data_IF_944783670989
#
_entry.id   IF_944783670989
#
_cell.length_a   1.000
_cell.length_b   1.000
_cell.length_c   1.000
_cell.angle_alpha   90.00
_cell.angle_beta   90.00
_cell.angle_gamma   90.00
#
_symmetry.space_group_name_H-M   'P 1'
#
loop_
_entity.id
_entity.type
_entity.pdbx_description
1 polymer ?
#
# COMPACT_ATOMS: atom_id res chain seq x y z
N UNK A 1 -16.19 -2.33 -50.06
CA UNK A 1 -15.41 -3.64 -49.59
C UNK A 1 -13.74 -3.76 -49.57
N UNK A 2 -12.66 -3.51 -48.54
CA UNK A 2 -12.01 -3.85 -48.96
C UNK A 2 -11.10 -5.51 -48.25
N UNK A 3 -10.96 -6.53 -49.19
CA UNK A 3 -11.20 -7.72 -49.35
C UNK A 3 -9.38 -7.82 -48.71
N UNK A 4 -9.07 -7.87 -47.20
CA UNK A 4 -7.72 -8.22 -46.93
C UNK A 4 -7.27 -9.41 -47.17
N UNK A 5 -6.14 -9.90 -47.62
CA UNK A 5 -5.88 -10.96 -48.09
C UNK A 5 -5.59 -11.98 -46.70
N UNK A 6 -6.15 -13.33 -46.56
CA UNK A 6 -6.00 -13.74 -45.38
C UNK A 6 -4.55 -14.50 -44.94
N UNK A 7 -3.60 -14.79 -46.07
CA UNK A 7 -2.02 -14.21 -45.58
C UNK A 7 -1.69 -13.43 -44.57
N UNK A 8 -2.39 -11.93 -44.80
CA UNK A 8 -1.98 -11.18 -44.13
C UNK A 8 -2.47 -11.25 -42.72
N UNK A 9 -3.61 -11.41 -42.58
CA UNK A 9 -4.34 -11.87 -41.44
C UNK A 9 -3.41 -12.57 -40.40
N UNK A 10 -3.10 -13.43 -41.33
CA UNK A 10 -2.20 -14.97 -40.69
C UNK A 10 -1.07 -14.28 -40.05
N UNK A 11 -0.35 -13.79 -40.91
CA UNK A 11 1.00 -12.86 -40.84
C UNK A 11 1.07 -12.12 -39.36
N UNK A 12 -0.14 -11.13 -39.22
CA UNK A 12 -0.48 -10.21 -38.12
C UNK A 12 -0.75 -11.14 -37.03
N UNK A 13 -1.55 -12.31 -36.97
CA UNK A 13 -1.74 -13.01 -35.88
C UNK A 13 -0.31 -13.37 -35.01
N UNK A 14 0.63 -14.01 -36.11
CA UNK A 14 1.69 -14.57 -35.97
C UNK A 14 2.79 -14.06 -35.15
N UNK A 15 3.00 -12.60 -35.43
CA UNK A 15 3.53 -11.25 -35.11
C UNK A 15 3.15 -10.73 -33.97
N UNK A 16 1.77 -11.02 -33.13
CA UNK A 16 1.42 -10.41 -32.00
C UNK A 16 1.22 -11.75 -30.88
N UNK A 17 1.44 -13.16 -31.41
CA UNK A 17 2.09 -14.23 -30.08
C UNK A 17 3.60 -13.83 -30.58
N UNK A 18 4.26 -14.27 -30.93
CA UNK A 18 5.49 -14.08 -30.97
C UNK A 18 5.80 -12.66 -29.96
N UNK A 19 5.07 -11.16 -30.11
CA UNK A 19 5.03 -10.35 -29.07
C UNK A 19 5.15 -10.35 -27.85
N UNK A 20 3.80 -11.58 -27.93
CA UNK A 20 2.98 -11.69 -26.46
C UNK A 20 4.39 -12.97 -25.81
N UNK A 21 4.71 -14.10 -26.55
CA UNK A 21 5.54 -14.39 -26.13
C UNK A 21 6.64 -13.45 -25.50
N UNK A 22 7.90 -12.71 -26.51
CA UNK A 22 8.84 -12.05 -25.45
C UNK A 22 8.18 -11.28 -24.32
N UNK A 23 7.19 -10.51 -24.26
CA UNK A 23 6.29 -10.15 -22.94
C UNK A 23 6.24 -11.04 -21.94
N UNK A 24 6.05 -12.02 -22.21
CA UNK A 24 5.55 -13.21 -21.15
C UNK A 24 7.16 -13.49 -20.65
N UNK A 25 7.82 -13.92 -21.50
CA UNK A 25 9.42 -13.81 -21.20
C UNK A 25 9.68 -13.09 -20.13
N UNK A 26 10.21 -11.67 -21.02
CA UNK A 26 10.92 -10.40 -20.12
C UNK A 26 10.26 -10.18 -19.04
N UNK A 27 8.82 -10.42 -18.74
CA UNK A 27 8.05 -10.33 -17.17
C UNK A 27 8.76 -11.48 -16.13
N UNK A 28 8.40 -12.56 -17.05
CA UNK A 28 8.93 -13.84 -15.86
C UNK A 28 10.67 -13.81 -15.89
N UNK A 29 11.42 -12.99 -16.87
CA UNK A 29 12.87 -13.13 -16.38
C UNK A 29 13.13 -12.01 -15.53
N UNK A 30 12.13 -10.97 -15.29
CA UNK A 30 11.98 -9.76 -14.40
C UNK A 30 11.66 -10.42 -12.97
N UNK A 31 10.73 -10.76 -13.13
CA UNK A 31 10.36 -11.40 -11.72
C UNK A 31 11.37 -12.30 -11.50
N UNK A 32 12.03 -13.28 -12.25
CA UNK A 32 13.30 -14.20 -11.43
C UNK A 32 14.86 -13.47 -11.14
N UNK A 33 14.56 -12.28 -11.84
CA UNK A 33 15.75 -11.17 -11.58
C UNK A 33 15.45 -10.37 -10.36
N UNK A 34 14.42 -10.26 -9.94
CA UNK A 34 14.12 -9.34 -8.82
C UNK A 34 14.17 -10.48 -7.31
N UNK A 35 13.91 -11.90 -7.76
CA UNK A 35 14.23 -12.82 -6.95
C UNK A 35 15.51 -13.12 -6.58
N UNK A 36 16.38 -12.95 -7.58
CA UNK A 36 17.95 -12.87 -6.88
C UNK A 36 18.80 -11.77 -6.93
N UNK A 37 17.94 -10.50 -6.73
CA UNK A 37 18.85 -9.30 -6.56
C UNK A 37 18.36 -9.16 -4.68
N UNK A 38 17.90 -10.24 -4.04
CA UNK A 38 17.88 -9.98 -2.74
C UNK A 38 19.18 -9.77 -1.58
N UNK A 39 20.17 -10.27 -2.60
CA UNK A 39 21.51 -10.92 -1.85
C UNK A 39 22.79 -9.62 -2.24
N UNK A 40 23.57 -9.12 -1.02
CA UNK A 40 24.80 -8.31 -1.69
C UNK A 40 24.43 -7.06 -1.99
N UNK A 41 25.00 -6.09 -1.14
CA UNK A 41 25.25 -5.49 -0.19
C UNK A 41 25.61 -3.80 0.08
N UNK A 42 24.74 -3.27 1.08
CA UNK A 42 25.45 -2.11 1.88
C UNK A 42 23.91 -1.90 2.20
N UNK A 43 23.66 -0.82 3.80
CA UNK A 43 24.72 -1.68 4.94
C UNK A 43 24.27 -0.71 6.35
N UNK A 44 23.75 -1.45 6.82
CA UNK A 44 23.02 -1.05 8.33
C UNK A 44 21.89 -1.68 8.46
N UNK A 45 22.16 -3.51 9.32
CA UNK A 45 21.86 -4.26 10.32
C UNK A 45 20.52 -3.32 10.86
N UNK A 46 19.62 -5.27 11.02
CA UNK A 46 19.44 -6.26 11.42
C UNK A 46 18.38 -7.12 11.82
N UNK A 47 17.65 -7.80 10.94
CA UNK A 47 17.31 -9.08 11.29
C UNK A 47 16.42 -9.77 10.32
N UNK A 48 17.16 -11.26 9.31
CA UNK A 48 16.87 -11.97 8.66
C UNK A 48 16.61 -13.55 9.79
N UNK A 49 15.62 -14.45 9.81
CA UNK A 49 15.21 -14.79 9.22
C UNK A 49 13.66 -15.41 10.04
N UNK A 50 12.80 -16.48 9.55
CA UNK A 50 11.63 -17.36 9.93
C UNK A 50 10.45 -17.55 8.91
N UNK A 51 10.48 -18.59 8.66
CA UNK A 51 9.05 -19.30 8.27
C UNK A 51 8.15 -18.64 7.17
N UNK A 52 7.05 -19.10 6.67
CA UNK A 52 5.72 -18.46 6.36
C UNK A 52 5.24 -17.75 7.30
N UNK A 53 5.95 -16.35 7.20
CA UNK A 53 5.37 -15.26 8.11
C UNK A 53 3.92 -15.17 8.10
N UNK A 54 3.38 -15.54 9.01
CA UNK A 54 1.80 -15.34 9.04
C UNK A 54 1.16 -13.57 8.99
N UNK A 55 1.14 -13.02 8.45
CA UNK A 55 0.64 -11.95 8.10
C UNK A 55 -0.29 -11.90 8.98
N UNK A 56 -0.69 -11.01 10.28
CA UNK A 56 -1.30 -11.07 11.57
C UNK A 56 -2.82 -10.29 10.91
N UNK A 57 -2.39 -9.38 10.23
CA UNK A 57 -3.24 -7.88 9.64
C UNK A 57 -3.56 -8.08 8.27
N UNK A 58 -4.90 -8.17 7.49
CA UNK A 58 -5.05 -7.83 5.84
C UNK A 58 -5.87 -6.71 5.87
N UNK A 59 -5.42 -5.68 5.18
CA UNK A 59 -6.16 -4.80 4.52
C UNK A 59 -6.49 -4.75 3.08
N UNK A 60 -8.02 -4.48 2.98
CA UNK A 60 -8.01 -4.15 1.53
C UNK A 60 -8.75 -2.66 1.01
N UNK A 61 -7.80 -1.69 -0.12
CA UNK A 61 -8.04 -0.74 0.09
C UNK A 61 -8.28 -0.04 -1.36
N UNK A 62 -9.17 0.39 -1.64
CA UNK A 62 -9.52 0.93 -3.06
C UNK A 62 -9.15 -0.77 -3.70
N UNK A 63 -9.30 -1.61 -3.41
CA UNK A 63 -9.19 -3.20 -4.28
C UNK A 63 -7.93 -3.75 -3.71
N UNK A 64 -6.76 -3.14 -3.55
CA UNK A 64 -5.30 -3.03 -2.76
C UNK A 64 -5.36 -4.41 -1.69
N UNK A 65 -4.58 -5.67 -2.03
CA UNK A 65 -4.58 -6.27 -0.49
C UNK A 65 -3.39 -6.04 0.20
N UNK A 66 -3.32 -5.12 0.99
CA UNK A 66 -2.40 -4.74 1.86
C UNK A 66 -2.21 -5.30 3.01
N UNK A 67 -0.97 -6.11 4.00
CA UNK A 67 -0.67 -7.15 4.11
C UNK A 67 0.50 -6.82 5.52
N UNK A 68 0.05 -6.32 6.36
CA UNK A 68 0.96 -5.72 7.95
C UNK A 68 1.13 -7.02 8.93
N UNK A 69 2.79 -6.98 9.46
CA UNK A 69 2.97 -7.60 11.12
C UNK A 69 2.27 -6.57 12.24
N UNK A 70 1.99 -5.63 12.01
CA UNK A 70 1.51 -4.73 12.53
C UNK A 70 0.23 -3.56 12.14
N UNK A 71 -0.41 -3.60 13.06
CA UNK A 71 -1.76 -2.27 12.83
C UNK A 71 -0.66 -1.44 12.55
N UNK A 72 0.31 -0.37 12.83
CA UNK A 72 0.87 0.89 12.28
C UNK A 72 1.44 0.34 10.57
N UNK A 73 1.57 -0.61 10.80
CA UNK A 73 2.67 -0.92 8.85
C UNK A 73 1.30 -0.99 8.22
N UNK A 74 -0.13 -1.82 8.73
CA UNK A 74 -0.95 -1.59 7.74
C UNK A 74 -1.56 -0.04 7.72
N UNK A 75 -1.77 0.72 8.90
CA UNK A 75 -1.72 2.03 8.84
C UNK A 75 -0.80 2.89 7.57
N UNK A 76 0.19 2.90 7.97
CA UNK A 76 1.38 3.15 6.81
C UNK A 76 1.08 3.36 5.62
N UNK A 77 0.80 1.99 5.06
CA UNK A 77 0.71 1.49 3.62
C UNK A 77 -0.72 2.14 3.21
N UNK A 78 -1.42 2.09 3.78
CA UNK A 78 -2.98 2.99 3.53
C UNK A 78 -2.58 4.28 3.21
N UNK A 79 -1.88 5.26 3.93
CA UNK A 79 -1.37 6.21 4.26
C UNK A 79 -1.00 6.72 2.64
N UNK A 80 0.13 5.95 2.49
CA UNK A 80 1.46 5.85 1.43
C UNK A 80 0.05 5.95 0.18
N UNK A 81 -0.46 4.79 -0.11
CA UNK A 81 -1.05 4.99 -0.85
C UNK A 81 -2.37 5.66 -1.24
N UNK A 82 -2.87 6.39 -0.16
CA UNK A 82 -3.74 7.18 -0.21
C UNK A 82 -3.23 8.42 -0.38
N UNK A 83 -2.17 9.23 -0.08
CA UNK A 83 -1.25 9.93 -0.76
C UNK A 83 -0.78 9.93 -2.38
N UNK A 84 -0.61 8.89 -2.65
CA UNK A 84 -0.47 8.58 -4.35
C UNK A 84 -1.90 8.77 -5.17
N UNK A 85 -2.88 8.02 -4.42
CA UNK A 85 -4.25 8.00 -5.23
C UNK A 85 -4.86 9.16 -4.97
N UNK A 86 -5.38 9.65 -3.81
CA UNK A 86 -6.20 10.49 -3.28
C UNK A 86 -5.15 12.09 -2.38
N UNK A 87 -4.23 12.81 -2.73
CA UNK A 87 -4.16 13.24 -1.46
C UNK A 87 -4.98 14.47 -1.08
N UNK A 88 -5.32 15.02 -1.39
CA UNK A 88 -6.52 15.31 -1.04
C UNK A 88 -7.20 15.02 0.56
N UNK A 89 -7.34 13.62 0.43
CA UNK A 89 -8.42 13.21 1.46
C UNK A 89 -7.47 13.00 2.82
N UNK A 90 -6.54 12.69 2.22
CA UNK A 90 -5.12 12.65 3.36
C UNK A 90 -4.69 14.29 3.93
N UNK A 91 -5.13 15.14 3.28
CA UNK A 91 -4.90 16.33 4.08
C UNK A 91 -5.86 16.45 4.70
N UNK A 92 -7.47 16.29 3.90
CA UNK A 92 -8.78 16.38 4.73
C UNK A 92 -8.60 14.94 6.32
N UNK A 93 -7.96 14.31 6.01
CA UNK A 93 -7.80 13.59 7.30
C UNK A 93 -6.48 14.04 8.50
N UNK A 94 -5.45 14.57 7.96
CA UNK A 94 -5.23 15.63 8.79
C UNK A 94 -5.44 16.90 9.94
N UNK A 95 -6.64 17.24 8.70
CA UNK A 95 -7.21 18.52 9.92
C UNK A 95 -8.46 17.47 10.93
N UNK A 96 -8.77 16.21 10.29
CA UNK A 96 -9.40 15.66 11.20
C UNK A 96 -8.89 14.54 12.70
N UNK A 97 -9.08 15.16 13.91
CA UNK A 97 -8.50 14.52 14.93
C UNK A 97 -8.90 13.80 15.67
N UNK A 98 -8.38 12.56 16.31
CA UNK A 98 -9.13 12.11 17.23
C UNK A 98 -8.86 13.29 18.59
N UNK A 99 -9.81 12.75 19.73
CA UNK A 99 -9.70 13.71 20.80
C UNK A 99 -8.82 14.26 21.48
N UNK A 100 -7.70 13.83 21.52
CA UNK A 100 -6.28 14.44 21.89
C UNK A 100 -4.93 14.14 20.88
N UNK A 101 -5.15 13.74 19.51
CA UNK A 101 -4.29 12.91 18.33
C UNK A 101 -4.54 13.11 16.91
N UNK A 102 -3.81 13.66 16.57
CA UNK A 102 -4.45 13.53 15.13
C UNK A 102 -3.46 11.81 14.43
N UNK A 103 -4.57 11.74 13.30
CA UNK A 103 -4.57 10.24 12.65
C UNK A 103 -2.99 10.48 11.84
N UNK A 104 -3.02 11.36 10.74
CA UNK A 104 -1.69 11.64 10.24
C UNK A 104 -1.89 13.00 10.22
N UNK A 105 -0.04 13.44 9.99
CA UNK A 105 0.02 14.66 10.49
C UNK A 105 1.42 14.83 9.40
N UNK A 106 2.20 16.18 9.14
CA UNK A 106 3.20 16.14 7.98
C UNK A 106 4.71 16.33 8.91
N UNK A 107 4.23 16.63 10.55
CA UNK A 107 5.41 16.22 12.04
C UNK A 107 4.94 15.61 12.65
N UNK A 108 6.08 14.84 13.34
CA UNK A 108 6.28 13.94 14.27
C UNK A 108 5.83 14.55 15.97
N UNK A 109 5.38 15.67 16.07
CA UNK A 109 5.13 16.61 17.26
C UNK A 109 3.09 16.53 17.28
N UNK A 110 3.06 17.37 15.90
CA UNK A 110 1.84 17.13 15.53
C UNK A 110 0.55 15.66 15.30
N UNK A 111 1.01 14.67 15.40
CA UNK A 111 0.36 13.29 15.64
C UNK A 111 -0.20 13.83 16.92
N UNK A 112 0.71 13.87 18.31
CA UNK A 112 0.61 13.99 19.86
C UNK A 112 0.82 15.28 20.38
N UNK A 113 -0.16 15.71 20.22
CA UNK A 113 -0.13 17.79 20.66
C UNK A 113 0.10 17.29 21.97
N UNK A 114 1.15 18.03 22.62
CA UNK A 114 1.22 17.97 24.16
C UNK A 114 2.05 16.20 24.57
N UNK A 115 2.19 15.95 23.90
CA UNK A 115 3.32 14.51 24.59
C UNK A 115 4.18 14.32 23.40
N UNK A 116 5.12 14.89 23.37
CA UNK A 116 6.65 14.30 22.51
C UNK A 116 7.20 13.10 22.84
N UNK A 117 6.44 11.80 23.81
CA UNK A 117 7.15 11.03 24.50
C UNK A 117 6.53 9.22 23.97
N UNK A 118 5.79 9.65 22.66
CA UNK A 118 4.79 8.74 21.87
C UNK A 118 5.47 8.13 21.06
N UNK A 119 5.87 6.92 20.52
CA UNK A 119 6.20 6.88 19.57
C UNK A 119 5.46 6.86 18.15
N UNK A 120 5.80 7.35 16.91
CA UNK A 120 5.22 7.86 15.77
C UNK A 120 6.00 6.86 14.85
N UNK A 121 5.77 7.05 13.62
CA UNK A 121 6.46 6.33 12.76
C UNK A 121 5.90 7.51 11.34
N UNK A 122 7.19 7.48 10.52
CA UNK A 122 6.79 8.52 9.39
C UNK A 122 6.40 7.17 8.31
N UNK A 123 5.66 7.23 7.21
CA UNK A 123 5.47 6.67 6.25
C UNK A 123 6.10 6.98 5.07
N UNK A 124 6.25 6.21 3.61
CA UNK A 124 7.00 6.71 2.65
C UNK A 124 6.82 7.81 2.30
N UNK A 125 5.05 8.47 2.12
CA UNK A 125 4.93 9.69 1.40
C UNK A 125 5.23 10.59 2.47
N UNK A 126 5.92 10.46 3.73
CA UNK A 126 6.57 11.75 4.06
C UNK A 126 5.54 12.24 5.34
N UNK A 127 4.53 11.53 5.36
CA UNK A 127 3.67 12.02 6.68
C UNK A 127 3.74 11.09 8.01
N UNK A 128 3.13 11.05 8.87
CA UNK A 128 3.52 10.98 10.22
C UNK A 128 2.83 10.43 11.26
N UNK A 129 2.73 9.01 11.66
CA UNK A 129 1.36 8.30 12.58
C UNK A 129 1.90 7.65 13.89
N UNK A 130 0.80 8.45 14.38
CA UNK A 130 1.06 6.90 15.74
C UNK A 130 1.33 5.39 15.35
N UNK A 131 2.26 5.00 16.03
CA UNK A 131 3.42 3.87 16.17
C UNK A 131 2.28 2.77 17.78
N UNK A 132 1.46 3.59 18.38
CA UNK A 132 0.75 3.59 19.34
C UNK A 132 -0.83 3.81 18.98
N UNK A 133 -0.94 2.73 18.21
CA UNK A 133 -2.32 2.94 17.57
C UNK A 133 -3.13 1.31 17.53
N UNK A 134 -4.19 1.25 18.47
CA UNK A 134 -4.69 -0.06 18.75
C UNK A 134 -5.72 -0.31 17.52
N UNK A 135 -6.28 -1.61 17.45
CA UNK A 135 -7.68 -1.89 16.54
C UNK A 135 -8.64 -1.03 16.54
N UNK A 136 -9.09 -0.58 17.32
CA UNK A 136 -10.61 0.52 17.38
C UNK A 136 -10.27 2.29 16.77
N UNK A 137 -8.76 2.10 17.38
CA UNK A 137 -8.33 3.64 16.85
C UNK A 137 -8.06 3.38 15.35
N UNK A 138 -7.31 2.46 14.51
CA UNK A 138 -7.37 1.93 13.02
C UNK A 138 -8.30 1.99 12.38
N UNK A 139 -9.36 1.25 12.99
CA UNK A 139 -11.10 1.23 12.51
C UNK A 139 -11.23 2.42 12.34
N UNK A 140 -11.05 3.68 13.24
CA UNK A 140 -11.77 4.83 13.41
C UNK A 140 -11.02 5.82 12.55
N UNK A 141 -9.84 5.91 12.27
CA UNK A 141 -8.88 6.58 11.90
C UNK A 141 -9.67 5.83 9.82
N UNK A 142 -9.40 4.82 9.62
CA UNK A 142 -10.11 4.02 8.51
C UNK A 142 -11.18 4.68 8.28
N UNK A 143 -12.53 4.66 9.31
CA UNK A 143 -13.38 5.55 9.36
C UNK A 143 -13.65 7.34 8.82
N UNK A 144 -12.91 7.61 9.10
CA UNK A 144 -12.50 9.19 9.26
C UNK A 144 -11.94 8.98 7.90
N UNK A 145 -10.55 8.73 6.89
CA UNK A 145 -10.13 8.50 6.01
C UNK A 145 -11.03 8.03 4.63
N UNK A 146 -12.36 6.97 5.50
CA UNK A 146 -13.04 6.83 4.35
C UNK A 146 -14.20 8.43 3.66
N UNK A 147 -15.06 9.06 5.12
CA UNK A 147 -15.04 10.21 5.14
C UNK A 147 -14.64 11.31 4.53
N UNK A 148 -12.73 11.28 4.45
CA UNK A 148 -12.18 12.42 4.09
C UNK A 148 -12.53 12.15 2.65
N UNK A 149 -12.24 11.44 1.55
CA UNK A 149 -11.93 10.89 0.49
C UNK A 149 -13.52 10.23 0.04
N UNK A 150 -14.72 10.64 0.76
CA UNK A 150 -16.16 9.81 0.02
C UNK A 150 -16.07 8.58 -0.05
N UNK A 151 -15.40 7.62 0.20
CA UNK A 151 -15.12 6.40 0.27
C UNK A 151 -16.31 5.05 1.28
N UNK A 152 -16.50 4.07 1.00
CA UNK A 152 -17.39 3.29 1.84
C UNK A 152 -16.64 2.21 2.37
N UNK A 153 -16.41 2.72 3.46
CA UNK A 153 -16.03 1.54 4.80
C UNK A 153 -16.87 0.46 4.35
N UNK A 154 -16.28 -0.87 4.10
CA UNK A 154 -17.01 -2.12 4.04
C UNK A 154 -16.65 -2.62 2.53
N UNK A 155 -16.86 -1.39 1.40
CA UNK A 155 -17.19 -1.98 0.06
C UNK A 155 -15.58 -1.62 -0.38
N UNK A 156 -15.19 -0.35 -0.10
CA UNK A 156 -13.33 -0.09 -0.87
C UNK A 156 -12.40 0.05 -0.33
N UNK A 157 -12.99 0.04 1.31
CA UNK A 157 -12.24 -0.05 2.44
C UNK A 157 -12.74 -1.57 3.33
N UNK A 158 -11.68 -2.50 3.64
CA UNK A 158 -11.80 -3.64 4.31
C UNK A 158 -11.02 -4.10 5.37
N UNK A 159 -10.87 -4.14 6.85
CA UNK A 159 -10.10 -4.42 7.47
C UNK A 159 -10.63 -5.75 8.20
N UNK A 160 -9.68 -6.94 8.01
CA UNK A 160 -9.76 -7.99 8.23
C UNK A 160 -8.47 -8.95 8.91
N UNK A 161 -8.62 -9.79 10.18
CA UNK A 161 -8.19 -9.71 10.79
C UNK A 161 -7.57 -11.18 11.27
N UNK A 162 -6.64 -11.77 10.27
CA UNK A 162 -6.25 -13.11 10.25
C UNK A 162 -6.49 -13.85 11.63
N UNK A 163 -7.15 -14.49 12.60
CA UNK A 163 -6.90 -15.00 13.84
C UNK A 163 -5.99 -16.19 13.43
#
# INVERSE_FOLDING_TARGET
>A
MVRLPVHLVDAMLKMRDSLDKDLTASLSASIAKNTKVATIETGTQSKLLNGPRHHKYKAEYLGECIRGRTLPDVFAAIVDLTAEIAPEALERLADMSARSRHYVARKPEAVHPGNKRLPTKQTTSGWWISKNIGQEDLLRALKALCRAGDLQFGTDVKFVIQS
#
